data_IF_156924470935
#
_entry.id   IF_156924470935
#
_cell.length_a   1.000
_cell.length_b   1.000
_cell.length_c   1.000
_cell.angle_alpha   90.00
_cell.angle_beta   90.00
_cell.angle_gamma   90.00
#
_symmetry.space_group_name_H-M   'P 1'
#
loop_
_entity.id
_entity.type
_entity.pdbx_description
1 polymer ?
#
# COMPACT_ATOMS: atom_id res chain seq x y z
N UNK A 1 -16.17 7.95 9.32
CA UNK A 1 -14.49 8.16 9.21
C UNK A 1 -13.86 7.11 10.05
N UNK A 2 -12.75 6.38 9.10
CA UNK A 2 -12.24 5.25 9.55
C UNK A 2 -11.39 5.89 10.69
N UNK A 3 -11.11 4.67 11.85
CA UNK A 3 -10.24 4.83 13.03
C UNK A 3 -8.91 5.03 12.24
N UNK A 4 -8.90 3.52 12.34
CA UNK A 4 -7.59 2.89 11.83
C UNK A 4 -7.87 1.46 11.06
N UNK A 5 -6.52 1.54 10.76
CA UNK A 5 -6.90 -0.35 10.11
C UNK A 5 -5.57 -0.95 10.04
N UNK A 6 -5.67 -1.96 10.68
CA UNK A 6 -4.19 -2.56 11.87
C UNK A 6 -4.33 -4.11 10.33
N UNK A 7 -3.41 -4.20 10.04
CA UNK A 7 -2.54 -5.88 9.20
C UNK A 7 -1.23 -6.00 9.61
N UNK A 8 -1.45 -7.44 9.64
CA UNK A 8 -0.69 -8.52 9.97
C UNK A 8 0.42 -8.64 8.89
N UNK A 9 1.34 -8.68 8.98
CA UNK A 9 2.54 -8.76 7.89
C UNK A 9 3.14 -10.22 7.82
N UNK A 10 3.71 -10.71 6.95
CA UNK A 10 4.75 -11.54 7.46
C UNK A 10 6.11 -11.37 7.47
N UNK A 11 6.49 -10.51 7.18
CA UNK A 11 7.82 -10.00 7.56
C UNK A 11 7.59 -8.37 7.90
N UNK A 12 8.06 -7.89 9.21
CA UNK A 12 7.44 -6.73 8.98
C UNK A 12 8.97 -5.53 8.88
N UNK A 13 10.41 -6.04 8.61
CA UNK A 13 11.24 -4.91 8.45
C UNK A 13 11.09 -4.81 6.69
N UNK A 14 10.73 -6.09 6.16
CA UNK A 14 10.45 -5.98 4.65
C UNK A 14 8.77 -5.33 4.25
N UNK A 15 7.77 -5.24 5.22
CA UNK A 15 6.60 -4.51 4.92
C UNK A 15 7.17 -2.70 5.69
N UNK A 16 7.73 -2.85 6.80
CA UNK A 16 8.22 -1.32 7.06
C UNK A 16 8.86 -0.79 6.03
N UNK A 17 10.09 -1.47 4.83
CA UNK A 17 10.60 -1.05 3.94
C UNK A 17 10.08 -0.15 3.03
N UNK A 18 8.89 -0.95 2.36
CA UNK A 18 7.95 -0.63 1.55
C UNK A 18 6.75 0.37 1.82
N UNK A 19 6.54 0.13 3.08
CA UNK A 19 5.14 1.31 3.91
C UNK A 19 5.86 2.24 4.10
N UNK A 20 7.08 2.65 4.63
CA UNK A 20 8.09 3.58 4.96
C UNK A 20 8.02 4.93 3.48
N UNK A 21 8.22 3.97 2.58
CA UNK A 21 8.85 4.64 1.39
C UNK A 21 7.29 5.11 0.91
N UNK A 22 6.42 4.23 0.64
CA UNK A 22 4.72 4.33 0.28
C UNK A 22 3.97 5.78 0.93
N UNK A 23 4.28 5.58 2.64
CA UNK A 23 3.20 6.32 3.30
C UNK A 23 4.26 7.98 4.18
N UNK A 24 5.40 7.92 3.85
CA UNK A 24 5.53 8.83 4.02
C UNK A 24 5.49 10.12 2.76
N UNK A 25 5.64 9.51 1.32
CA UNK A 25 5.61 10.17 0.50
C UNK A 25 3.91 10.93 0.25
N UNK A 26 2.59 10.00 0.97
CA UNK A 26 1.67 10.10 0.78
C UNK A 26 1.57 11.04 1.97
N UNK A 27 2.56 11.70 2.29
CA UNK A 27 1.63 12.82 3.90
C UNK A 27 1.53 11.75 4.81
N UNK A 28 1.50 10.83 5.22
CA UNK A 28 2.13 10.28 6.47
C UNK A 28 3.02 10.61 7.63
N UNK A 29 3.04 10.60 8.78
CA UNK A 29 4.40 9.85 9.12
C UNK A 29 4.34 8.83 10.63
N UNK A 30 5.48 8.24 10.67
CA UNK A 30 5.68 7.25 11.75
C UNK A 30 5.13 7.94 13.30
N UNK A 31 4.19 7.04 13.79
CA UNK A 31 3.44 7.67 14.94
C UNK A 31 3.56 6.73 16.18
N UNK A 32 3.64 5.11 16.06
CA UNK A 32 4.44 4.53 16.89
C UNK A 32 5.23 3.62 16.70
N UNK A 33 5.99 3.20 17.06
CA UNK A 33 6.90 1.81 16.91
C UNK A 33 7.49 1.13 18.19
N UNK A 34 7.50 -0.50 18.16
CA UNK A 34 7.46 -1.59 18.84
C UNK A 34 8.13 -2.53 18.05
N UNK A 35 8.64 -3.71 19.13
CA UNK A 35 9.55 -4.87 18.93
C UNK A 35 8.73 -5.35 17.40
N UNK A 36 7.55 -5.52 17.48
CA UNK A 36 6.22 -6.07 16.66
C UNK A 36 5.03 -5.57 16.15
N UNK A 37 5.80 -3.97 15.80
CA UNK A 37 4.80 -3.66 14.68
C UNK A 37 5.06 -2.17 14.87
N UNK A 38 4.44 -1.05 13.93
CA UNK A 38 4.67 -0.04 13.71
C UNK A 38 3.63 0.70 13.24
N UNK A 39 3.10 2.44 13.58
CA UNK A 39 1.78 2.75 13.02
C UNK A 39 2.60 4.19 12.19
N UNK A 40 1.27 4.12 11.35
CA UNK A 40 1.44 5.73 10.41
C UNK A 40 0.58 6.37 10.80
N UNK A 41 0.68 8.00 10.80
CA UNK A 41 -0.79 8.44 10.86
C UNK A 41 -0.43 9.52 9.98
N UNK A 42 -1.90 10.15 9.48
CA UNK A 42 -2.11 11.66 8.74
C UNK A 42 -3.15 11.93 9.14
N UNK A 43 -3.38 13.08 9.99
CA UNK A 43 -4.54 13.91 10.75
C UNK A 43 -5.00 12.62 11.50
N UNK A 44 -6.52 12.51 11.38
CA UNK A 44 -6.64 11.26 12.43
C UNK A 44 -6.92 9.65 12.40
N UNK A 45 -6.83 9.46 11.08
CA UNK A 45 -6.35 8.08 10.62
C UNK A 45 -4.86 7.27 10.94
N UNK A 46 -4.92 6.09 10.71
CA UNK A 46 -4.17 5.26 11.50
C UNK A 46 -3.55 4.29 10.51
N UNK A 47 -2.31 3.61 9.87
CA UNK A 47 -2.21 2.23 9.42
C UNK A 47 -1.45 1.78 10.83
N UNK A 48 -1.76 0.87 11.01
CA UNK A 48 -0.90 -0.12 11.71
C UNK A 48 -0.05 -1.33 11.16
N UNK A 49 0.79 -1.88 11.36
CA UNK A 49 1.10 -3.20 11.02
C UNK A 49 1.89 -3.20 12.07
N UNK A 50 1.64 -4.96 12.16
CA UNK A 50 2.17 -6.37 13.30
C UNK A 50 2.58 -7.10 12.38
N UNK A 51 3.77 -8.11 13.29
CA UNK A 51 4.60 -8.57 12.86
C UNK A 51 3.26 -10.14 13.65
N UNK A 52 3.06 -11.08 11.87
CA UNK A 52 2.32 -12.10 11.83
C UNK A 52 3.16 -12.86 13.13
N UNK A 53 2.38 -13.42 14.01
CA UNK A 53 3.10 -14.78 15.44
C UNK A 53 2.83 -16.07 14.23
N UNK A 54 4.21 -16.50 14.67
CA UNK A 54 5.16 -17.69 14.06
C UNK A 54 3.65 -19.07 13.90
N UNK A 55 2.92 -19.41 15.21
CA UNK A 55 1.89 -20.01 14.75
C UNK A 55 0.13 -19.73 13.74
N UNK A 56 0.77 -18.52 13.38
CA UNK A 56 -0.38 -18.50 12.20
C UNK A 56 0.74 -17.69 11.02
N UNK A 57 1.84 -17.78 10.17
CA UNK A 57 2.38 -17.82 9.60
C UNK A 57 2.06 -18.86 8.53
N UNK A 58 1.88 -20.01 8.73
CA UNK A 58 1.66 -20.80 8.08
C UNK A 58 0.40 -20.33 6.78
N UNK A 59 -0.72 -20.25 7.87
CA UNK A 59 -1.69 -19.53 7.04
C UNK A 59 -1.75 -19.30 5.48
N UNK A 60 -0.96 -17.97 5.75
CA UNK A 60 -0.54 -17.03 4.92
C UNK A 60 -1.61 -16.29 4.18
N UNK A 61 -1.37 -15.38 3.74
CA UNK A 61 -2.36 -14.18 3.28
C UNK A 61 -2.39 -14.16 1.26
N UNK A 62 -3.89 -14.56 0.81
CA UNK A 62 -3.78 -14.50 -0.61
C UNK A 62 -4.92 -13.64 -0.82
N UNK A 63 -4.85 -12.38 -1.39
CA UNK A 63 -5.92 -11.36 -1.46
C UNK A 63 -7.01 -11.98 -2.19
N UNK A 64 -7.26 -12.97 -2.96
CA UNK A 64 -8.82 -13.25 -2.76
C UNK A 64 -9.56 -14.33 -2.57
N UNK A 65 -8.84 -14.82 -1.12
CA UNK A 65 -9.55 -15.29 0.53
C UNK A 65 -10.16 -14.25 0.77
N UNK A 66 -11.49 -14.67 1.66
CA UNK A 66 -12.43 -13.99 2.31
C UNK A 66 -11.12 -13.03 3.96
N UNK A 67 -10.88 -11.67 3.53
CA UNK A 67 -10.50 -10.99 4.43
C UNK A 67 -10.14 -9.31 3.36
N UNK A 68 -9.03 -8.89 3.65
CA UNK A 68 -8.47 -7.99 3.00
C UNK A 68 -8.53 -8.12 1.49
N UNK A 69 -8.58 -7.34 0.38
CA UNK A 69 -8.04 -7.34 -0.95
C UNK A 69 -7.33 -6.29 -1.37
N UNK A 70 -7.62 -5.12 -0.93
CA UNK A 70 -6.56 -3.80 -1.42
C UNK A 70 -6.77 -2.87 -0.20
N UNK A 71 -5.68 -1.82 -0.43
CA UNK A 71 -6.14 -0.41 0.21
C UNK A 71 -5.86 0.38 -1.20
N UNK A 72 -6.41 1.77 -1.25
CA UNK A 72 -6.11 2.67 -2.09
C UNK A 72 -5.90 4.01 -2.08
N UNK A 73 -5.55 4.22 -2.57
CA UNK A 73 -5.05 6.01 -1.73
C UNK A 73 -5.09 7.44 -2.95
N UNK A 74 -5.66 8.60 -2.94
CA UNK A 74 -5.52 9.49 -3.62
C UNK A 74 -3.78 9.71 -3.76
N UNK A 75 -3.45 9.83 -4.59
CA UNK A 75 -1.55 9.76 -4.86
C UNK A 75 -1.43 11.16 -6.26
N UNK A 76 -2.54 12.19 -6.02
CA UNK A 76 -2.03 12.66 -6.30
C UNK A 76 -2.23 13.42 -8.20
N UNK A 77 -1.77 13.71 -8.85
CA UNK A 77 -2.35 14.16 -10.38
C UNK A 77 -1.85 13.33 -11.36
N UNK A 78 -2.15 12.48 -12.40
CA UNK A 78 -1.92 11.77 -13.27
C UNK A 78 0.06 11.74 -13.65
N UNK A 79 0.38 12.81 -13.75
CA UNK A 79 2.12 13.22 -13.71
C UNK A 79 2.71 12.36 -12.47
N UNK A 80 1.99 12.62 -11.16
CA UNK A 80 2.39 12.08 -10.20
C UNK A 80 2.42 10.70 -9.99
N UNK A 81 1.59 10.25 -10.24
CA UNK A 81 1.38 8.67 -10.90
C UNK A 81 2.58 7.92 -12.02
N UNK A 82 2.53 8.78 -13.06
CA UNK A 82 3.85 8.26 -13.42
C UNK A 82 5.13 8.75 -13.00
N UNK A 83 5.14 9.35 -12.18
CA UNK A 83 6.43 9.22 -11.31
C UNK A 83 6.27 8.42 -10.02
N UNK A 84 5.74 7.89 -9.41
CA UNK A 84 5.17 6.86 -8.35
C UNK A 84 5.45 5.39 -9.28
N UNK A 85 5.04 5.38 -10.22
CA UNK A 85 5.77 4.13 -11.41
C UNK A 85 6.85 3.86 -11.40
N UNK A 86 7.68 4.78 -12.38
CA UNK A 86 8.87 4.95 -12.38
C UNK A 86 9.90 4.76 -10.98
N UNK A 87 9.54 4.80 -9.96
CA UNK A 87 9.87 5.09 -8.51
C UNK A 87 9.90 3.50 -8.02
N UNK A 88 8.55 2.73 -8.26
CA UNK A 88 8.35 1.72 -7.78
C UNK A 88 8.96 0.72 -8.92
N UNK A 89 9.05 0.75 -10.07
CA UNK A 89 9.74 -0.18 -10.78
C UNK A 89 11.63 -0.24 -10.63
N UNK A 90 12.03 0.75 -10.19
CA UNK A 90 13.56 1.06 -9.78
C UNK A 90 13.66 0.18 -8.15
N UNK A 91 12.85 0.18 -7.02
CA UNK A 91 12.60 -0.40 -6.02
C UNK A 91 12.35 -2.07 -6.25
N UNK A 92 11.83 -2.33 -7.89
CA UNK A 92 11.86 -3.46 -8.09
C UNK A 92 10.06 -4.58 -7.19
N UNK A 93 9.46 -3.64 -6.79
CA UNK A 93 8.15 -3.41 -6.51
C UNK A 93 7.36 -4.40 -7.81
N UNK A 94 6.13 -5.38 -7.60
CA UNK A 94 5.63 -5.88 -8.43
C UNK A 94 4.12 -4.93 -9.03
N UNK A 95 4.01 -4.36 -9.90
CA UNK A 95 3.31 -3.79 -10.46
C UNK A 95 2.47 -5.02 -11.23
N UNK A 96 1.08 -4.39 -11.30
CA UNK A 96 0.14 -5.35 -11.77
C UNK A 96 -0.89 -4.60 -12.75
N UNK A 97 -1.52 -5.16 -13.62
CA UNK A 97 -2.07 -4.95 -15.11
C UNK A 97 -1.19 -3.96 -15.35
N UNK A 98 -0.13 -4.58 -16.13
CA UNK A 98 0.95 -3.25 -16.53
C UNK A 98 0.65 -3.11 -17.90
N UNK A 99 0.07 -3.88 -18.82
CA UNK A 99 -0.88 -3.73 -20.00
C UNK A 99 -2.35 -3.09 -20.14
N UNK A 100 -2.30 -2.84 -19.34
CA UNK A 100 -4.33 -1.60 -19.13
C UNK A 100 -3.46 -0.42 -18.49
N UNK A 101 -2.26 -0.47 -18.45
CA UNK A 101 -2.06 1.00 -17.16
C UNK A 101 -1.47 2.35 -18.29
N UNK A 102 -2.11 3.38 -17.70
CA UNK A 102 -2.84 3.23 -16.62
C UNK A 102 -4.74 3.49 -16.42
N UNK A 103 -5.10 3.03 -17.42
CA UNK A 103 -6.40 3.02 -17.17
C UNK A 103 -7.31 0.95 -16.43
N UNK A 104 -6.66 0.37 -15.79
CA UNK A 104 -6.50 -0.53 -15.60
C UNK A 104 -8.36 -0.89 -14.74
N UNK A 105 -8.19 0.37 -14.33
CA UNK A 105 -9.84 0.56 -13.44
C UNK A 105 -10.81 0.88 -14.32
N UNK A 106 -10.72 1.24 -15.32
CA UNK A 106 -11.47 1.62 -16.95
C UNK A 106 -11.20 3.14 -17.27
N UNK A 107 -12.18 3.31 -18.28
CA UNK A 107 -11.23 4.40 -19.38
C UNK A 107 -11.26 5.85 -18.30
N UNK A 108 -12.32 6.30 -17.17
CA UNK A 108 -11.95 7.12 -16.55
C UNK A 108 -11.34 7.86 -15.58
N UNK A 109 -10.49 6.54 -15.49
CA UNK A 109 -9.63 6.25 -14.30
C UNK A 109 -8.19 6.27 -14.32
N UNK A 110 -7.20 6.84 -13.82
CA UNK A 110 -5.76 6.88 -13.95
C UNK A 110 -5.32 6.22 -12.68
N UNK A 111 -4.74 5.17 -12.64
CA UNK A 111 -4.36 4.24 -11.58
C UNK A 111 -3.64 3.43 -11.50
N UNK A 112 -2.56 3.68 -10.84
CA UNK A 112 -1.49 2.76 -10.97
C UNK A 112 -1.87 1.47 -9.57
N UNK A 113 -1.65 0.36 -10.01
CA UNK A 113 -2.03 -0.99 -9.07
C UNK A 113 -0.49 -1.57 -8.85
N UNK A 114 -0.21 -2.35 -7.66
CA UNK A 114 0.83 -2.68 -7.19
C UNK A 114 0.54 -3.80 -6.03
N UNK A 115 1.68 -4.60 -5.66
CA UNK A 115 1.39 -5.55 -4.96
C UNK A 115 2.57 -5.04 -3.56
N UNK A 116 2.58 -5.32 -2.64
CA UNK A 116 3.19 -4.92 -1.50
C UNK A 116 3.81 -6.19 -1.02
N UNK A 117 5.10 -6.25 0.19
CA UNK A 117 5.42 -7.70 0.14
C UNK A 117 4.59 -8.82 0.24
N UNK A 118 3.71 -8.95 1.13
CA UNK A 118 2.71 -9.57 1.39
C UNK A 118 1.58 -9.93 0.64
N UNK A 119 1.69 -9.40 -0.42
CA UNK A 119 0.59 -9.55 -2.12
C UNK A 119 -0.65 -8.89 -1.80
N UNK A 120 -0.53 -8.16 -0.55
CA UNK A 120 -1.77 -6.67 -0.33
C UNK A 120 -1.55 -5.59 -1.95
N UNK A 121 -2.71 -5.86 -2.87
CA UNK A 121 -2.79 -4.86 -4.17
C UNK A 121 -3.13 -3.32 -3.49
N UNK A 122 -2.30 -2.40 -3.16
CA UNK A 122 -2.08 -1.06 -3.63
C UNK A 122 -2.46 -0.47 -4.33
N UNK A 123 -3.48 0.11 -4.56
CA UNK A 123 -4.19 1.14 -5.74
C UNK A 123 -3.76 2.91 -5.44
N UNK A 124 -3.25 3.19 -6.97
CA UNK A 124 -2.86 4.71 -6.12
C UNK A 124 -3.25 5.39 -7.65
N UNK A 125 -4.22 6.19 -6.57
CA UNK A 125 -5.25 6.81 -7.58
C UNK A 125 -4.81 8.70 -8.05
N UNK A 126 -5.00 8.84 -9.06
CA UNK A 126 -4.60 10.05 -9.87
C UNK A 126 -6.31 10.60 -10.32
N UNK A 127 -5.80 12.08 -9.13
CA UNK A 127 -7.16 12.94 -10.10
C UNK A 127 -7.08 13.84 -10.50
N UNK A 128 -7.22 14.62 -11.55
CA UNK A 128 -7.39 15.77 -11.85
C UNK A 128 -7.81 16.93 -10.77
N UNK A 129 -6.69 17.94 -10.82
CA UNK A 129 -6.84 18.62 -10.05
C UNK A 129 -8.41 19.29 -10.25
N UNK A 130 -9.35 19.35 -9.35
CA UNK A 130 -10.72 20.26 -9.21
C UNK A 130 -10.51 21.47 -8.69
#
# INVERSE_FOLDING_TARGET
MLHHVEIYVSDLETSRAFYDFLLTKLGYSLYQEWDKGLSYKKAEQYLVFVQTPEDFLEAGYHRCRTGLNHLAFHAGTPDEIDQWRKEFLTRRVKLLYDDRYPHAGGPDHYVLYLEDPDGIKIELVGEENI
#
